data_IF_867376937278
#
_entry.id   IF_867376937278
#
_cell.length_a   1.000
_cell.length_b   1.000
_cell.length_c   1.000
_cell.angle_alpha   90.00
_cell.angle_beta   90.00
_cell.angle_gamma   90.00
#
_symmetry.space_group_name_H-M   'P 1'
#
loop_
_entity.id
_entity.type
_entity.pdbx_description
1 polymer ?
#
# COMPACT_ATOMS: atom_id res chain seq x y z
N UNK A 1 29.20 7.67 -15.70
CA UNK A 1 30.24 6.66 -15.58
C UNK A 1 29.31 5.27 -16.19
N UNK A 2 27.95 5.62 -16.58
CA UNK A 2 27.15 4.68 -17.61
C UNK A 2 27.36 4.55 -19.06
N UNK A 3 27.94 5.74 -19.35
CA UNK A 3 28.50 5.85 -20.88
C UNK A 3 29.71 5.11 -21.27
N UNK A 4 30.60 4.70 -19.84
CA UNK A 4 32.09 4.01 -20.03
C UNK A 4 31.78 2.61 -19.68
N UNK A 5 31.06 2.07 -19.07
CA UNK A 5 30.04 0.86 -18.74
C UNK A 5 29.31 0.38 -20.15
N UNK A 6 29.04 1.07 -21.00
CA UNK A 6 27.94 0.63 -22.10
C UNK A 6 29.23 0.66 -23.20
N UNK A 7 29.95 1.20 -23.24
CA UNK A 7 31.00 1.60 -24.47
C UNK A 7 32.02 0.47 -24.55
N UNK A 8 32.16 -0.48 -23.18
CA UNK A 8 33.51 -1.23 -22.55
C UNK A 8 32.66 -3.02 -23.55
N UNK A 9 31.15 -2.97 -23.89
CA UNK A 9 30.83 -4.33 -24.08
C UNK A 9 29.62 -4.28 -25.08
N UNK A 10 29.25 -3.12 -26.29
CA UNK A 10 27.85 -3.01 -26.91
C UNK A 10 28.70 -2.28 -28.26
N UNK A 11 28.40 -2.78 -29.30
CA UNK A 11 28.65 -1.87 -30.73
C UNK A 11 28.26 -0.63 -30.97
N UNK A 12 29.28 0.73 -30.46
CA UNK A 12 28.24 1.65 -30.36
C UNK A 12 28.18 2.35 -31.75
N UNK A 13 27.30 2.57 -32.40
CA UNK A 13 27.40 3.25 -33.69
C UNK A 13 27.81 4.49 -33.68
N UNK A 14 28.61 4.93 -34.61
CA UNK A 14 28.80 6.32 -34.89
C UNK A 14 28.48 7.02 -36.11
N UNK A 15 27.12 7.70 -35.95
CA UNK A 15 27.21 8.71 -36.92
C UNK A 15 25.57 9.01 -36.68
N UNK A 16 25.00 10.08 -37.14
CA UNK A 16 23.79 11.03 -36.63
C UNK A 16 22.70 10.37 -36.92
N UNK A 17 22.10 9.79 -36.87
CA UNK A 17 21.22 8.62 -37.53
C UNK A 17 19.91 8.10 -36.67
N UNK A 18 19.22 8.22 -36.72
CA UNK A 18 18.09 7.47 -36.15
C UNK A 18 18.57 6.44 -34.97
N UNK A 19 19.66 5.54 -35.28
CA UNK A 19 20.03 4.82 -34.06
C UNK A 19 20.71 5.25 -33.13
N UNK A 20 22.11 6.27 -33.44
CA UNK A 20 22.70 7.25 -32.39
C UNK A 20 21.45 7.77 -31.40
N UNK A 21 20.36 8.29 -32.34
CA UNK A 21 19.30 9.13 -31.35
C UNK A 21 18.65 7.98 -30.65
N UNK A 22 18.12 6.85 -30.72
CA UNK A 22 17.77 5.94 -29.75
C UNK A 22 18.91 5.21 -28.51
N UNK A 23 20.11 5.35 -29.08
CA UNK A 23 21.25 5.03 -27.91
C UNK A 23 21.15 6.21 -26.75
N UNK A 24 21.06 7.65 -27.67
CA UNK A 24 21.45 8.82 -26.48
C UNK A 24 20.24 8.55 -25.40
N UNK A 25 19.08 8.23 -25.99
CA UNK A 25 17.60 7.80 -25.11
C UNK A 25 18.10 6.80 -24.10
N UNK A 26 18.46 5.78 -24.90
CA UNK A 26 18.90 4.50 -23.70
C UNK A 26 19.77 4.81 -22.42
N UNK A 27 20.75 5.83 -23.40
CA UNK A 27 21.62 6.38 -21.86
C UNK A 27 20.93 7.15 -20.76
N UNK A 28 19.32 7.43 -20.54
CA UNK A 28 18.37 7.86 -19.48
C UNK A 28 17.79 6.43 -19.11
N UNK A 29 17.87 6.51 -17.42
CA UNK A 29 17.15 5.46 -17.13
C UNK A 29 15.80 5.03 -16.96
N UNK A 30 14.99 6.28 -17.38
CA UNK A 30 13.39 6.23 -17.40
C UNK A 30 13.44 5.51 -19.05
N UNK A 31 13.94 6.35 -20.10
CA UNK A 31 13.88 5.77 -21.33
C UNK A 31 14.59 4.32 -21.72
N UNK A 32 15.54 3.69 -20.61
CA UNK A 32 16.12 2.42 -20.76
C UNK A 32 14.63 1.41 -20.45
N UNK A 33 14.26 1.91 -19.07
CA UNK A 33 13.40 1.32 -18.29
C UNK A 33 11.56 0.80 -19.47
N UNK A 34 11.35 1.89 -20.12
CA UNK A 34 10.28 2.05 -20.80
C UNK A 34 10.48 0.88 -22.35
N UNK A 35 11.93 0.98 -22.70
CA UNK A 35 11.78 -0.07 -23.40
C UNK A 35 12.59 -1.29 -22.95
N UNK A 36 12.53 -1.97 -21.74
CA UNK A 36 12.59 -2.73 -21.30
C UNK A 36 11.47 -3.72 -20.86
N UNK A 37 10.50 -3.05 -20.69
CA UNK A 37 9.63 -3.30 -20.56
C UNK A 37 8.06 -4.05 -21.82
N UNK A 38 8.98 -3.24 -23.40
CA UNK A 38 8.30 -3.42 -24.79
C UNK A 38 9.44 -4.76 -24.93
N UNK A 39 10.60 -5.13 -24.73
CA UNK A 39 11.26 -5.66 -24.82
C UNK A 39 10.95 -6.93 -24.15
N UNK A 40 10.27 -7.39 -22.91
CA UNK A 40 10.18 -8.37 -21.85
C UNK A 40 9.01 -9.20 -22.34
N UNK A 41 8.32 -8.40 -23.25
CA UNK A 41 6.68 -8.83 -23.65
C UNK A 41 7.07 -9.22 -25.01
N UNK A 42 7.98 -8.76 -25.66
CA UNK A 42 8.19 -8.74 -27.20
C UNK A 42 8.61 -10.85 -27.46
N UNK A 43 7.84 -11.36 -28.53
CA UNK A 43 7.95 -12.47 -28.80
C UNK A 43 8.81 -12.49 -30.19
N UNK A 44 9.99 -13.02 -30.29
CA UNK A 44 11.41 -13.49 -30.93
C UNK A 44 12.47 -13.13 -30.18
N UNK A 45 12.13 -12.38 -29.28
CA UNK A 45 13.60 -11.80 -28.53
C UNK A 45 13.74 -13.18 -27.43
N UNK A 46 15.11 -13.52 -27.48
CA UNK A 46 15.27 -14.35 -26.58
C UNK A 46 15.70 -14.33 -25.29
N UNK A 47 15.59 -15.17 -24.12
CA UNK A 47 15.41 -14.98 -22.53
C UNK A 47 16.69 -14.25 -22.29
N UNK A 48 18.14 -14.71 -22.96
CA UNK A 48 18.96 -14.30 -22.47
C UNK A 48 18.92 -12.56 -23.03
N UNK A 49 19.04 -12.39 -23.73
CA UNK A 49 18.59 -10.84 -23.98
C UNK A 49 17.86 -10.19 -22.98
N UNK A 50 16.73 -10.62 -22.95
CA UNK A 50 15.72 -10.43 -21.70
C UNK A 50 16.05 -10.00 -20.50
N UNK A 51 17.03 -11.14 -20.18
CA UNK A 51 17.86 -11.27 -18.61
C UNK A 51 18.45 -10.33 -18.45
N UNK A 52 19.25 -9.87 -19.64
CA UNK A 52 20.76 -9.61 -19.05
C UNK A 52 19.86 -7.61 -19.50
N UNK A 53 18.99 -7.60 -19.95
CA UNK A 53 18.09 -6.06 -20.01
C UNK A 53 17.73 -5.79 -18.94
N UNK A 54 16.55 -6.82 -18.08
CA UNK A 54 16.39 -6.97 -16.72
C UNK A 54 17.23 -6.58 -15.91
N UNK A 55 18.27 -6.89 -15.73
CA UNK A 55 19.74 -6.68 -14.50
C UNK A 55 19.49 -5.53 -15.02
N UNK A 56 20.11 -5.03 -15.92
CA UNK A 56 21.27 -3.61 -16.63
C UNK A 56 19.78 -2.57 -15.69
N UNK A 57 18.30 -2.76 -16.14
CA UNK A 57 17.71 -1.32 -15.67
C UNK A 57 17.74 -1.52 -14.16
N UNK A 58 17.63 -2.60 -13.21
CA UNK A 58 17.31 -2.91 -11.78
C UNK A 58 18.69 -2.14 -11.34
N UNK A 59 19.98 -2.58 -12.23
CA UNK A 59 21.17 -2.44 -11.36
C UNK A 59 21.71 -0.67 -11.80
N UNK A 60 20.91 -0.41 -12.74
CA UNK A 60 21.36 1.18 -12.75
C UNK A 60 20.46 1.78 -11.93
N UNK A 61 20.01 1.44 -11.26
CA UNK A 61 19.21 2.12 -10.22
C UNK A 61 20.15 2.52 -8.86
N UNK A 62 21.14 1.50 -8.65
CA UNK A 62 22.51 2.10 -7.87
C UNK A 62 23.03 3.36 -7.82
N UNK A 63 23.32 3.55 -9.46
CA UNK A 63 24.08 4.61 -9.61
C UNK A 63 23.31 5.90 -10.18
N UNK A 64 21.99 6.31 -10.13
CA UNK A 64 21.60 7.27 -10.23
C UNK A 64 21.89 8.93 -9.91
N UNK A 65 22.68 9.31 -10.77
CA UNK A 65 23.04 10.83 -10.57
C UNK A 65 21.86 11.93 -9.94
N UNK A 66 22.51 12.61 -9.29
CA UNK A 66 21.10 13.68 -9.27
C UNK A 66 20.20 14.07 -10.31
N UNK A 67 18.78 13.95 -10.18
CA UNK A 67 17.79 14.32 -10.79
C UNK A 67 17.48 13.06 -12.42
N UNK A 68 18.40 12.36 -12.25
CA UNK A 68 17.64 11.36 -13.10
C UNK A 68 16.93 10.27 -12.43
N UNK A 69 15.91 9.92 -13.29
CA UNK A 69 14.75 8.92 -13.00
C UNK A 69 15.13 7.87 -12.99
N UNK A 70 14.59 6.63 -12.00
CA UNK A 70 14.66 5.28 -12.29
C UNK A 70 13.79 5.13 -13.12
N UNK A 71 14.33 3.84 -14.11
CA UNK A 71 13.16 3.33 -15.43
C UNK A 71 11.88 3.04 -14.79
N UNK A 72 10.93 2.98 -15.80
CA UNK A 72 9.60 2.59 -15.09
C UNK A 72 9.82 1.09 -15.33
N UNK A 73 8.76 0.39 -15.03
CA UNK A 73 8.95 -1.42 -15.21
C UNK A 73 9.35 -1.96 -14.00
N UNK A 74 9.84 -1.27 -12.72
CA UNK A 74 10.49 -2.17 -11.98
C UNK A 74 9.87 -3.26 -11.49
N UNK A 75 8.83 -3.52 -11.43
CA UNK A 75 7.14 -4.43 -10.90
C UNK A 75 7.60 -5.47 -11.99
N UNK A 76 7.47 -5.20 -13.03
CA UNK A 76 7.50 -5.91 -14.53
C UNK A 76 8.77 -6.72 -14.93
N UNK A 77 9.82 -5.88 -14.75
CA UNK A 77 11.07 -6.80 -14.87
C UNK A 77 11.57 -7.59 -13.75
N UNK A 78 11.54 -7.20 -12.25
CA UNK A 78 11.62 -7.99 -11.28
C UNK A 78 11.01 -9.42 -11.60
N UNK A 79 9.93 -8.98 -11.91
CA UNK A 79 8.75 -10.02 -11.81
C UNK A 79 9.15 -11.09 -12.71
N UNK A 80 9.77 -10.80 -14.17
CA UNK A 80 10.58 -12.04 -15.30
C UNK A 80 11.33 -12.59 -14.29
N UNK A 81 12.43 -11.71 -13.86
CA UNK A 81 13.64 -12.40 -13.57
C UNK A 81 13.14 -13.23 -12.53
N UNK A 82 12.35 -12.79 -11.32
CA UNK A 82 11.92 -13.92 -10.43
C UNK A 82 11.27 -15.29 -10.46
N UNK A 83 10.20 -15.24 -11.97
CA UNK A 83 9.61 -16.20 -12.22
C UNK A 83 10.54 -16.87 -12.97
N UNK A 84 11.96 -16.58 -13.57
CA UNK A 84 12.92 -17.47 -14.27
C UNK A 84 13.58 -17.88 -12.98
N UNK A 85 13.90 -17.57 -12.07
CA UNK A 85 14.51 -17.80 -10.66
C UNK A 85 16.11 -17.35 -10.87
N UNK A 86 15.80 -15.86 -11.84
CA UNK A 86 16.90 -15.51 -12.12
C UNK A 86 17.54 -13.72 -11.09
N UNK A 87 16.65 -13.66 -10.26
CA UNK A 87 16.82 -12.54 -9.29
C UNK A 87 18.31 -12.23 -8.63
N UNK A 88 18.92 -11.52 -8.54
CA UNK A 88 20.07 -11.41 -8.24
C UNK A 88 20.18 -10.53 -6.73
N UNK A 89 21.05 -10.68 -6.23
CA UNK A 89 21.74 -9.95 -4.76
C UNK A 89 21.48 -8.06 -5.32
N UNK A 90 22.16 -7.62 -6.60
CA UNK A 90 22.21 -6.33 -6.77
C UNK A 90 20.75 -5.99 -7.26
N UNK A 91 20.09 -6.74 -8.54
CA UNK A 91 18.75 -6.25 -8.58
C UNK A 91 17.73 -6.05 -7.49
N UNK A 92 18.03 -6.44 -6.33
CA UNK A 92 17.49 -6.34 -5.25
C UNK A 92 17.86 -4.88 -4.78
N UNK A 93 19.30 -4.83 -4.50
CA UNK A 93 19.47 -3.18 -4.40
C UNK A 93 19.21 -2.24 -5.32
N UNK A 94 18.85 -2.38 -6.59
CA UNK A 94 18.50 -1.66 -7.60
C UNK A 94 17.18 -1.34 -7.24
N UNK A 95 16.59 -2.29 -6.95
CA UNK A 95 14.83 -2.36 -6.95
C UNK A 95 14.98 -1.88 -5.35
N UNK A 96 15.25 -1.75 -4.59
CA UNK A 96 14.94 -0.76 -3.34
C UNK A 96 15.72 0.80 -3.69
N UNK A 97 16.43 0.98 -4.00
CA UNK A 97 16.75 2.42 -4.56
C UNK A 97 15.85 3.17 -5.67
N UNK A 98 15.60 1.81 -6.48
CA UNK A 98 14.20 2.52 -7.44
C UNK A 98 12.84 3.15 -6.68
N UNK A 99 12.61 2.21 -5.47
CA UNK A 99 11.49 2.19 -4.79
C UNK A 99 11.81 3.55 -3.51
N UNK A 100 12.58 3.94 -3.78
CA UNK A 100 12.67 4.65 -2.90
C UNK A 100 12.03 6.25 -3.63
N UNK A 101 12.47 6.29 -4.86
CA UNK A 101 12.28 7.15 -5.92
C UNK A 101 11.00 7.16 -6.75
N UNK A 102 10.36 6.58 -6.62
CA UNK A 102 8.96 6.17 -7.08
C UNK A 102 8.13 7.01 -7.23
N UNK A 103 7.74 7.59 -5.63
CA UNK A 103 6.67 7.98 -5.60
C UNK A 103 7.18 9.36 -5.63
N UNK A 104 8.43 10.20 -6.00
CA UNK A 104 9.04 11.09 -5.63
C UNK A 104 8.90 11.68 -7.63
N UNK A 105 8.77 10.99 -8.62
CA UNK A 105 8.96 11.69 -9.98
C UNK A 105 8.12 11.75 -10.80
N UNK A 106 6.86 10.91 -9.83
CA UNK A 106 5.44 11.22 -11.07
C UNK A 106 4.27 10.17 -10.30
N UNK A 107 2.94 11.01 -10.41
CA UNK A 107 1.92 10.76 -9.70
C UNK A 107 1.22 10.01 -10.60
N UNK A 108 1.68 10.02 -12.20
CA UNK A 108 1.34 9.46 -13.51
C UNK A 108 1.52 7.49 -13.69
N UNK A 109 3.02 7.07 -12.87
CA UNK A 109 2.74 5.98 -13.41
C UNK A 109 2.16 4.97 -12.11
N UNK A 110 1.77 4.61 -12.19
CA UNK A 110 0.79 2.81 -12.37
C UNK A 110 1.08 2.16 -12.81
N UNK A 111 1.70 1.17 -12.14
CA UNK A 111 1.77 0.23 -12.70
C UNK A 111 0.49 -0.94 -12.00
N UNK A 112 -0.11 -2.02 -12.85
CA UNK A 112 -1.20 -2.52 -12.67
C UNK A 112 -0.98 -3.41 -11.91
N UNK A 113 -1.58 -3.93 -11.15
CA UNK A 113 -1.01 -4.92 -9.72
C UNK A 113 -0.86 -6.62 -10.12
N UNK A 114 -1.28 -6.91 -11.21
CA UNK A 114 -1.23 -8.30 -12.29
C UNK A 114 0.40 -8.16 -12.60
N UNK A 115 1.02 -7.15 -12.88
CA UNK A 115 2.36 -7.02 -12.93
C UNK A 115 3.34 -6.59 -11.15
N UNK A 116 2.84 -6.40 -10.56
CA UNK A 116 2.95 -6.08 -8.89
C UNK A 116 3.28 -7.43 -8.07
N UNK A 117 2.20 -8.48 -8.00
CA UNK A 117 2.23 -9.15 -7.27
C UNK A 117 3.09 -10.43 -7.48
N UNK A 118 3.50 -10.82 -9.28
CA UNK A 118 4.42 -11.96 -9.54
C UNK A 118 5.64 -11.41 -9.37
N UNK A 119 5.76 -9.96 -9.13
CA UNK A 119 7.43 -8.97 -8.57
C UNK A 119 7.75 -9.76 -6.70
N UNK A 120 6.20 -9.71 -6.41
CA UNK A 120 6.80 -9.55 -4.69
C UNK A 120 7.01 -11.27 -4.71
N UNK A 121 5.95 -11.97 -5.49
CA UNK A 121 6.47 -13.58 -5.71
C UNK A 121 8.04 -13.75 -5.77
N UNK A 122 8.25 -13.53 -6.62
CA UNK A 122 10.12 -13.41 -7.28
C UNK A 122 10.83 -13.23 -6.07
N UNK A 123 10.60 -11.99 -5.59
CA UNK A 123 11.32 -10.93 -4.58
C UNK A 123 11.62 -12.13 -2.93
N UNK A 124 10.30 -12.33 -2.85
CA UNK A 124 10.12 -13.25 -1.35
C UNK A 124 10.39 -14.45 -1.44
N UNK A 125 10.52 -14.85 -2.63
CA UNK A 125 10.84 -16.64 -2.68
C UNK A 125 12.65 -17.03 -2.60
N UNK A 126 13.29 -15.48 -2.95
CA UNK A 126 14.57 -15.41 -2.97
C UNK A 126 15.38 -15.50 -1.26
N UNK A 127 15.91 -16.46 -1.29
CA UNK A 127 16.11 -17.28 0.37
C UNK A 127 17.65 -16.41 0.88
N UNK A 128 18.07 -15.03 -0.25
CA UNK A 128 19.06 -14.18 0.07
C UNK A 128 18.91 -13.00 1.09
N UNK A 129 17.41 -12.68 1.01
CA UNK A 129 16.97 -11.42 1.37
C UNK A 129 17.33 -12.06 3.38
N UNK A 130 17.74 -10.68 4.02
CA UNK A 130 17.40 -11.20 5.67
C UNK A 130 16.44 -10.49 6.09
N UNK A 131 15.97 -10.82 6.97
CA UNK A 131 14.72 -10.62 7.78
C UNK A 131 14.07 -8.87 7.43
N UNK A 132 15.28 -8.48 7.91
CA UNK A 132 15.57 -7.43 8.08
C UNK A 132 14.70 -5.92 6.95
N UNK A 133 15.60 -6.88 5.81
CA UNK A 133 15.49 -6.01 4.41
C UNK A 133 14.50 -6.76 3.84
N UNK A 134 13.69 -7.49 4.29
CA UNK A 134 12.58 -8.06 3.79
C UNK A 134 11.20 -7.16 4.36
N UNK A 135 11.30 -6.80 5.65
CA UNK A 135 9.98 -6.25 6.64
C UNK A 135 10.57 -4.44 5.81
N UNK A 136 11.77 -4.20 5.62
CA UNK A 136 12.11 -2.82 4.83
C UNK A 136 11.50 -2.73 3.40
N UNK A 137 11.86 -4.02 2.54
CA UNK A 137 11.16 -3.71 1.66
C UNK A 137 9.36 -4.05 1.20
N UNK A 138 9.08 -4.64 1.89
CA UNK A 138 7.66 -4.42 2.52
C UNK A 138 6.55 -3.38 2.78
N UNK A 139 7.11 -2.53 3.32
CA UNK A 139 7.04 -0.84 4.14
C UNK A 139 7.08 -0.71 2.74
N UNK A 140 8.23 -0.56 2.27
CA UNK A 140 8.31 0.32 0.58
C UNK A 140 7.59 0.09 -0.56
N UNK A 141 7.47 -0.91 -0.65
CA UNK A 141 6.25 -1.39 -1.47
C UNK A 141 4.61 -0.53 -1.50
N UNK A 142 4.78 -1.21 -0.45
CA UNK A 142 3.25 -0.30 0.01
C UNK A 142 3.18 0.96 -0.33
N UNK A 143 4.33 1.20 0.99
CA UNK A 143 3.76 3.19 0.51
C UNK A 143 4.08 3.43 -0.79
N UNK A 144 4.80 2.89 -1.36
CA UNK A 144 4.86 3.30 -3.45
C UNK A 144 3.88 3.09 -4.13
N UNK A 145 3.09 1.74 -3.71
CA UNK A 145 1.83 1.69 -4.32
C UNK A 145 0.78 2.52 -3.84
N UNK A 146 0.90 2.63 -2.82
CA UNK A 146 -0.51 3.05 -2.27
C UNK A 146 -0.51 4.49 -2.80
N UNK A 147 0.69 5.43 -2.64
CA UNK A 147 0.78 6.90 -2.92
C UNK A 147 0.59 6.65 -4.53
N UNK A 148 0.65 5.99 -4.99
CA UNK A 148 0.63 6.02 -6.66
C UNK A 148 -0.49 4.62 -6.83
N UNK A 149 -1.71 4.89 -6.90
CA UNK A 149 -2.80 4.35 -7.13
C UNK A 149 -3.85 3.09 -6.61
N UNK A 150 -3.44 3.95 -5.14
CA UNK A 150 -4.18 2.74 -4.09
C UNK A 150 -4.12 1.74 -4.47
N UNK A 151 -3.18 1.05 -4.64
CA UNK A 151 -2.99 -0.47 -4.61
C UNK A 151 -2.40 -1.54 -3.42
N UNK A 152 -2.11 -0.40 -2.05
CA UNK A 152 -1.52 -1.22 -0.86
C UNK A 152 -2.32 -2.07 -0.57
N UNK A 153 -3.61 -1.68 -0.49
CA UNK A 153 -4.76 -3.17 0.41
C UNK A 153 -4.22 -4.44 -0.42
N UNK A 154 -4.54 -4.34 -1.67
CA UNK A 154 -4.39 -5.04 -2.76
C UNK A 154 -3.23 -6.34 -2.20
N UNK A 155 -2.15 -5.55 -2.48
CA UNK A 155 -0.52 -5.59 -2.23
C UNK A 155 0.00 -6.32 -1.01
N UNK A 156 -0.63 -5.95 0.16
CA UNK A 156 -0.63 -5.99 1.62
C UNK A 156 -1.25 -7.51 1.92
N UNK A 157 -2.78 -7.58 1.42
CA UNK A 157 -3.48 -8.92 1.74
C UNK A 157 -2.50 -9.70 0.63
N UNK A 158 -2.21 -9.64 -0.22
CA UNK A 158 -1.26 -10.81 -1.24
C UNK A 158 0.07 -11.08 -0.17
N UNK A 159 0.72 -10.18 0.34
CA UNK A 159 1.92 -10.82 0.93
C UNK A 159 1.87 -11.18 2.03
N UNK A 160 0.99 -10.56 2.65
CA UNK A 160 0.33 -11.60 3.80
C UNK A 160 0.21 -13.08 4.17
N UNK A 161 -0.85 -13.30 2.45
CA UNK A 161 -0.97 -14.32 2.04
C UNK A 161 0.14 -15.69 1.60
N UNK A 162 1.27 -14.74 1.12
CA UNK A 162 2.34 -15.83 0.74
C UNK A 162 3.38 -16.80 1.62
N UNK A 163 3.80 -18.00 1.73
CA UNK A 163 3.68 -18.99 2.04
C UNK A 163 4.94 -18.95 2.38
N UNK A 164 6.17 -18.25 1.75
CA UNK A 164 7.53 -18.01 1.61
C UNK A 164 7.58 -16.90 3.16
N UNK A 165 7.23 -15.72 3.17
CA UNK A 165 6.96 -14.79 4.36
C UNK A 165 6.22 -15.82 5.93
N UNK A 166 7.57 -16.08 6.62
CA UNK A 166 7.46 -16.59 8.27
C UNK A 166 6.31 -15.57 8.48
N UNK A 167 5.33 -16.33 9.58
CA UNK A 167 4.30 -15.38 10.07
C UNK A 167 4.57 -14.90 11.35
N UNK A 168 6.28 -15.11 11.54
CA UNK A 168 6.69 -13.54 12.61
C UNK A 168 6.50 -12.60 12.21
N UNK A 169 7.60 -12.61 11.03
CA UNK A 169 7.71 -11.03 9.96
C UNK A 169 6.45 -10.22 9.49
N UNK A 170 5.51 -11.40 9.05
CA UNK A 170 4.05 -10.52 8.94
C UNK A 170 3.74 -10.39 9.90
N UNK A 171 3.68 -10.64 10.99
CA UNK A 171 3.46 -10.02 12.23
C UNK A 171 4.15 -8.42 12.32
N UNK A 172 5.39 -8.50 12.16
CA UNK A 172 5.93 -7.94 12.76
C UNK A 172 5.96 -6.65 11.66
N UNK A 173 5.40 -6.76 10.44
CA UNK A 173 4.87 -5.84 9.69
C UNK A 173 3.74 -5.04 9.75
N UNK A 174 2.66 -6.21 10.40
CA UNK A 174 1.22 -5.60 10.62
C UNK A 174 1.30 -5.00 12.45
N UNK A 175 2.48 -5.45 12.82
CA UNK A 175 2.57 -4.41 14.10
C UNK A 175 3.19 -3.14 13.79
N UNK A 176 4.28 -2.89 12.81
CA UNK A 176 4.80 -1.60 12.64
C UNK A 176 3.92 -0.61 11.96
N UNK A 177 2.74 -1.44 10.68
CA UNK A 177 1.95 -0.53 10.06
C UNK A 177 0.57 0.07 11.46
N UNK A 178 0.02 -1.23 12.21
CA UNK A 178 -0.67 -0.75 13.33
C UNK A 178 0.30 0.80 14.15
N UNK A 179 1.36 0.32 14.51
CA UNK A 179 1.51 1.20 15.91
C UNK A 179 2.64 2.38 15.52
N UNK A 180 3.20 2.64 14.56
CA UNK A 180 4.30 3.25 14.11
C UNK A 180 4.07 4.15 12.81
N UNK A 181 4.24 5.56 12.52
CA UNK A 181 4.14 5.89 11.54
C UNK A 181 5.91 5.69 10.80
N UNK A 182 5.98 4.95 9.77
CA UNK A 182 7.40 4.44 9.53
C UNK A 182 7.91 5.47 9.29
N UNK A 183 9.28 5.21 9.87
CA UNK A 183 10.39 6.18 9.59
C UNK A 183 10.77 5.73 8.03
N UNK A 184 10.35 6.59 7.25
CA UNK A 184 11.32 6.90 5.58
C UNK A 184 12.93 6.78 6.44
N UNK A 185 14.05 6.22 6.02
CA UNK A 185 15.46 6.41 6.40
C UNK A 185 15.65 7.93 6.45
N UNK A 186 16.34 8.16 7.95
CA UNK A 186 16.52 9.76 7.15
C UNK A 186 17.86 9.76 7.43
N UNK A 187 18.72 10.47 6.60
CA UNK A 187 19.97 10.77 6.47
C UNK A 187 20.65 9.74 5.26
N UNK A 188 20.12 8.91 4.15
CA UNK A 188 20.88 8.06 4.09
C UNK A 188 20.95 8.78 2.28
N UNK A 189 19.72 9.45 2.24
CA UNK A 189 19.97 9.93 1.12
C UNK A 189 19.01 11.23 1.01
N UNK A 190 19.66 12.13 0.66
CA UNK A 190 19.19 13.56 0.01
C UNK A 190 18.84 13.72 -0.92
N UNK A 191 17.31 14.01 -0.62
CA UNK A 191 16.77 14.53 -2.06
C UNK A 191 17.68 15.40 -3.20
N UNK A 192 17.16 15.43 -4.76
CA UNK A 192 18.07 15.63 -5.15
C UNK A 192 17.62 17.04 -5.72
N UNK A 193 16.25 17.35 -5.26
CA UNK A 193 15.52 18.93 -5.27
C UNK A 193 15.39 19.06 -4.17
N UNK A 194 15.00 20.73 -3.89
CA UNK A 194 14.92 21.11 -2.28
C UNK A 194 13.40 20.15 -2.28
N UNK A 195 12.54 20.02 -1.26
CA UNK A 195 11.21 19.36 -1.01
C UNK A 195 10.36 20.05 0.27
N UNK A 196 9.46 20.87 -0.45
CA UNK A 196 8.85 21.41 0.97
C UNK A 196 8.39 20.47 1.88
N UNK A 197 8.14 20.85 2.78
CA UNK A 197 7.54 20.03 4.04
C UNK A 197 6.32 19.18 3.90
N UNK A 198 5.65 19.73 3.10
CA UNK A 198 4.02 18.97 2.91
C UNK A 198 4.87 17.93 1.31
N UNK A 199 5.65 17.80 1.03
CA UNK A 199 6.03 17.06 -0.45
C UNK A 199 6.64 16.03 0.58
N UNK A 200 7.60 16.50 1.86
CA UNK A 200 8.33 15.51 2.28
C UNK A 200 7.87 14.49 3.00
N UNK A 201 6.52 15.21 3.79
CA UNK A 201 5.81 14.34 4.57
C UNK A 201 4.64 13.30 3.47
N UNK A 202 4.81 13.82 2.77
CA UNK A 202 3.74 12.95 1.64
C UNK A 202 5.03 11.96 0.58
N UNK A 203 5.92 12.20 0.35
CA UNK A 203 7.20 11.26 0.15
C UNK A 203 7.74 10.66 0.78
N UNK A 204 7.41 10.81 2.64
CA UNK A 204 8.07 9.80 3.48
C UNK A 204 7.21 8.86 3.81
N UNK A 205 7.99 7.43 3.98
CA UNK A 205 7.44 6.70 4.32
C UNK A 205 6.55 6.27 5.55
N UNK A 206 6.12 7.88 6.10
CA UNK A 206 5.33 7.88 7.29
C UNK A 206 3.68 7.75 6.79
N UNK A 207 3.53 7.85 5.92
CA UNK A 207 2.25 7.57 5.02
C UNK A 207 2.15 6.35 4.32
N UNK A 208 1.58 5.24 5.41
CA UNK A 208 1.28 4.27 5.30
C UNK A 208 -0.69 4.72 5.34
N UNK A 209 -1.01 4.25 4.19
CA UNK A 209 -2.57 4.33 3.65
C UNK A 209 -3.59 3.98 4.69
N UNK A 210 -5.01 4.44 4.96
CA UNK A 210 -5.91 3.90 5.97
C UNK A 210 -6.15 2.55 5.95
N UNK A 211 -6.30 2.13 4.27
CA UNK A 211 -6.66 0.94 3.45
C UNK A 211 -5.47 -0.11 4.22
N UNK A 212 -4.39 0.16 4.61
CA UNK A 212 -3.36 -0.95 4.74
C UNK A 212 -3.24 -0.93 6.21
N UNK A 213 -3.09 0.18 6.97
CA UNK A 213 -3.93 0.01 8.62
C UNK A 213 -4.87 -0.43 8.80
N UNK A 214 -6.27 -0.67 8.42
CA UNK A 214 -6.93 -0.91 8.73
C UNK A 214 -6.85 -3.03 8.02
N UNK A 215 -6.38 -3.04 7.52
CA UNK A 215 -6.25 -4.27 6.81
C UNK A 215 -5.20 -5.18 7.48
N UNK A 216 -4.32 -4.37 8.33
CA UNK A 216 -3.10 -4.76 9.36
C UNK A 216 -3.53 -5.31 10.59
N UNK A 217 -4.66 -4.66 10.94
CA UNK A 217 -5.21 -5.05 11.94
C UNK A 217 -5.87 -6.65 12.25
N UNK A 218 -6.77 -7.00 11.25
CA UNK A 218 -7.40 -7.81 10.74
C UNK A 218 -6.37 -8.62 10.62
N UNK A 219 -5.69 -8.98 9.57
CA UNK A 219 -4.14 -9.68 9.51
C UNK A 219 -3.43 -10.36 10.84
N UNK A 220 -3.59 -9.11 11.61
CA UNK A 220 -3.36 -9.54 13.35
C UNK A 220 -3.62 -10.91 13.84
N UNK A 221 -4.89 -10.33 13.61
CA UNK A 221 -6.03 -11.58 14.58
C UNK A 221 -5.40 -12.71 14.01
N UNK A 222 -5.56 -12.88 12.53
CA UNK A 222 -5.31 -14.00 11.53
C UNK A 222 -4.07 -14.58 11.72
N UNK A 223 -3.06 -14.02 12.39
CA UNK A 223 -1.85 -14.59 12.65
C UNK A 223 -1.08 -14.89 13.85
N UNK A 224 -2.52 -15.09 14.33
CA UNK A 224 -2.76 -15.61 15.38
C UNK A 224 -2.78 -15.00 17.10
N UNK A 225 -2.94 -13.36 16.67
CA UNK A 225 -3.02 -12.07 18.23
C UNK A 225 -4.83 -12.73 18.10
N UNK A 226 -4.68 -12.64 19.53
CA UNK A 226 -6.56 -12.56 20.36
C UNK A 226 -6.95 -11.33 19.63
N UNK A 227 -8.02 -11.70 18.83
CA UNK A 227 -8.78 -10.75 18.74
C UNK A 227 -9.46 -10.01 19.39
N UNK A 228 -10.08 -10.24 20.89
CA UNK A 228 -10.93 -9.79 21.90
C UNK A 228 -9.64 -8.65 22.11
N UNK A 229 -8.34 -9.15 22.59
CA UNK A 229 -7.55 -8.37 23.29
C UNK A 229 -6.95 -7.14 22.68
N UNK A 230 -7.05 -7.31 21.14
CA UNK A 230 -7.21 -6.09 19.90
C UNK A 230 -7.97 -5.23 20.20
N UNK A 231 -9.47 -5.81 19.86
CA UNK A 231 -10.48 -4.75 19.92
C UNK A 231 -10.75 -3.86 21.51
N UNK A 232 -10.85 -4.68 22.25
CA UNK A 232 -10.42 -3.80 23.74
C UNK A 232 -9.25 -3.09 23.70
N UNK A 233 -8.08 -3.39 23.27
CA UNK A 233 -7.01 -2.15 23.03
C UNK A 233 -7.28 -1.03 22.09
N UNK A 234 -7.56 -1.05 21.23
CA UNK A 234 -7.37 0.27 19.75
C UNK A 234 -9.09 0.04 19.83
N UNK A 235 -9.91 0.23 20.67
CA UNK A 235 -11.20 0.87 20.26
C UNK A 235 -10.99 1.48 22.26
N UNK A 236 -10.63 2.67 21.74
CA UNK A 236 -10.05 3.39 23.03
C UNK A 236 -10.41 5.15 22.15
N UNK A 237 -10.57 6.03 22.73
CA UNK A 237 -10.19 7.07 22.83
C UNK A 237 -9.00 7.94 22.38
N UNK A 238 -7.59 7.10 23.00
CA UNK A 238 -6.32 7.24 22.49
C UNK A 238 -5.74 6.90 21.30
N UNK A 239 -6.52 6.23 20.33
CA UNK A 239 -6.29 5.50 19.49
C UNK A 239 -6.41 6.45 18.19
N UNK A 240 -7.17 6.79 18.34
CA UNK A 240 -7.40 7.40 17.34
C UNK A 240 -7.11 9.31 17.11
N UNK A 241 -6.50 9.81 18.15
CA UNK A 241 -5.66 10.39 18.09
C UNK A 241 -4.25 10.67 17.87
N UNK A 242 -3.73 9.16 17.61
CA UNK A 242 -2.96 8.88 16.77
C UNK A 242 -2.50 8.82 15.44
N UNK A 243 -1.82 9.30 15.08
CA UNK A 243 -1.20 9.15 13.47
C UNK A 243 -2.17 8.45 12.83
N UNK A 244 -2.56 8.40 11.73
CA UNK A 244 -4.13 7.11 11.02
C UNK A 244 -4.52 6.62 12.13
N UNK A 245 -5.16 7.00 13.54
CA UNK A 245 -5.52 6.23 14.33
C UNK A 245 -7.01 6.15 14.17
N UNK A 246 -7.84 6.68 13.38
CA UNK A 246 -9.12 6.51 13.04
C UNK A 246 -8.87 5.52 12.32
N UNK A 247 -8.12 5.35 11.06
CA UNK A 247 -7.69 4.22 10.18
C UNK A 247 -7.42 2.87 11.12
N UNK A 248 -6.69 3.26 12.65
CA UNK A 248 -6.83 1.71 13.06
C UNK A 248 -7.76 1.71 13.94
N UNK A 249 -8.44 2.46 14.45
CA UNK A 249 -10.09 2.09 14.89
C UNK A 249 -10.91 1.57 13.89
N UNK A 250 -11.32 1.93 12.40
CA UNK A 250 -11.88 1.44 11.46
C UNK A 250 -11.09 -0.12 11.31
N UNK A 251 -9.88 -0.76 11.67
CA UNK A 251 -9.73 -1.44 11.23
C UNK A 251 -9.94 -2.58 12.17
N UNK A 252 -9.95 -2.17 13.82
CA UNK A 252 -10.52 -2.71 14.38
C UNK A 252 -12.13 -3.14 14.31
N UNK A 253 -12.91 -2.21 14.22
CA UNK A 253 -14.43 -2.11 13.40
C UNK A 253 -14.54 -3.75 12.21
N UNK A 254 -13.41 -3.53 11.45
CA UNK A 254 -13.34 -4.57 10.20
C UNK A 254 -13.17 -6.00 10.97
N UNK A 255 -11.97 -6.10 11.89
CA UNK A 255 -12.11 -7.19 12.55
C UNK A 255 -13.13 -7.42 13.42
N UNK A 256 -14.34 -6.46 14.23
CA UNK A 256 -15.63 -6.88 14.45
C UNK A 256 -16.16 -7.64 13.92
N UNK A 257 -16.57 -6.95 12.50
CA UNK A 257 -17.16 -7.40 11.51
C UNK A 257 -17.09 -8.78 11.38
N UNK A 258 -15.49 -9.24 10.92
CA UNK A 258 -14.92 -10.57 10.45
C UNK A 258 -15.43 -11.33 11.58
N UNK A 259 -15.31 -10.88 13.10
CA UNK A 259 -15.31 -12.09 13.97
C UNK A 259 -16.75 -11.90 14.86
N UNK A 260 -17.76 -11.07 14.06
CA UNK A 260 -19.03 -10.99 14.96
C UNK A 260 -19.41 -12.11 14.91
N UNK A 261 -19.59 -13.09 14.62
CA UNK A 261 -20.71 -14.48 14.79
C UNK A 261 -19.83 -15.13 16.20
N UNK A 262 -18.66 -15.04 16.01
CA UNK A 262 -17.81 -15.62 17.51
C UNK A 262 -17.78 -15.23 18.54
N UNK A 263 -17.98 -13.61 18.31
CA UNK A 263 -17.83 -13.07 19.97
C UNK A 263 -19.23 -12.38 20.78
N UNK A 264 -19.29 -12.49 22.13
CA UNK A 264 -20.81 -12.94 22.89
C UNK A 264 -21.39 -11.65 22.32
N UNK A 265 -22.88 -11.24 22.37
CA UNK A 265 -23.87 -10.73 22.41
C UNK A 265 -23.68 -9.14 22.79
N UNK A 266 -23.66 -9.27 24.17
CA UNK A 266 -23.22 -8.15 25.44
C UNK A 266 -22.02 -7.79 24.90
N UNK A 267 -20.89 -8.43 24.94
CA UNK A 267 -19.37 -7.79 24.46
C UNK A 267 -19.57 -7.35 22.85
N UNK A 268 -20.55 -7.76 22.16
CA UNK A 268 -20.60 -7.28 20.76
C UNK A 268 -21.28 -5.11 21.08
N UNK A 269 -22.10 -5.71 21.43
CA UNK A 269 -23.11 -4.75 21.66
C UNK A 269 -21.93 -3.62 22.32
N UNK A 270 -21.04 -4.10 23.54
CA UNK A 270 -20.36 -3.33 24.47
C UNK A 270 -19.17 -2.24 23.49
N UNK A 271 -18.52 -3.21 22.68
CA UNK A 271 -17.61 -2.76 21.72
C UNK A 271 -18.18 -1.65 20.42
N UNK A 272 -19.47 -2.03 19.75
CA UNK A 272 -19.66 -1.28 18.81
C UNK A 272 -20.18 0.02 19.77
N UNK A 273 -20.80 0.55 20.90
CA UNK A 273 -20.98 1.16 21.86
C UNK A 273 -19.72 2.22 22.49
N UNK A 274 -18.70 1.69 22.58
CA UNK A 274 -17.47 2.22 22.72
C UNK A 274 -16.59 2.60 21.54
N UNK A 275 -16.88 2.57 19.96
CA UNK A 275 -16.62 2.64 19.13
C UNK A 275 -17.48 4.07 18.72
N UNK A 276 -18.76 3.76 18.58
CA UNK A 276 -20.01 5.44 18.14
C UNK A 276 -19.13 6.40 19.65
N UNK A 277 -18.84 6.54 20.39
CA UNK A 277 -18.38 7.32 21.78
C UNK A 277 -16.37 7.42 21.24
N UNK A 278 -16.01 7.10 20.57
CA UNK A 278 -15.08 7.73 20.39
C UNK A 278 -14.88 8.80 19.94
N UNK A 279 -13.71 9.84 19.70
CA UNK A 279 -14.08 11.16 19.31
C UNK A 279 -13.48 11.59 17.62
N UNK A 280 -13.31 10.43 17.10
CA UNK A 280 -13.19 10.48 15.50
C UNK A 280 -14.84 10.57 14.46
N UNK A 281 -14.79 11.12 14.10
CA UNK A 281 -16.44 11.14 13.62
C UNK A 281 -16.75 10.20 12.33
N UNK A 282 -15.76 9.71 11.83
CA UNK A 282 -15.47 8.73 10.62
C UNK A 282 -15.76 7.64 11.07
N UNK A 283 -15.01 6.96 12.41
CA UNK A 283 -15.11 5.51 12.82
C UNK A 283 -16.38 5.68 14.12
N UNK A 284 -17.46 6.77 14.35
CA UNK A 284 -18.59 6.71 14.35
C UNK A 284 -19.23 6.33 13.85
N UNK A 285 -19.73 6.65 12.24
CA UNK A 285 -20.19 6.68 11.11
C UNK A 285 -20.53 5.47 11.18
N UNK A 286 -19.08 4.64 10.72
CA UNK A 286 -18.62 3.50 10.78
C UNK A 286 -19.50 2.15 11.64
N UNK A 287 -19.13 2.48 12.64
CA UNK A 287 -19.68 1.81 14.30
C UNK A 287 -21.51 2.01 13.94
N UNK A 288 -21.75 2.98 13.42
CA UNK A 288 -23.52 2.65 13.54
C UNK A 288 -23.39 2.37 11.84
N UNK A 289 -23.18 2.21 11.01
CA UNK A 289 -23.43 1.35 9.87
C UNK A 289 -23.28 -0.23 10.50
N UNK A 290 -22.31 -0.38 10.89
CA UNK A 290 -22.09 -2.11 11.73
C UNK A 290 -22.76 -2.32 12.26
N UNK A 291 -23.77 -1.27 13.39
CA UNK A 291 -24.29 -1.59 14.25
C UNK A 291 -26.02 -1.83 13.38
N UNK A 292 -26.29 -0.94 12.32
CA UNK A 292 -27.57 -1.20 11.14
C UNK A 292 -27.67 -2.46 10.70
N UNK A 293 -25.92 -2.69 10.28
CA UNK A 293 -26.19 -4.16 9.84
C UNK A 293 -26.34 -5.40 10.47
N UNK A 294 -25.79 -5.02 11.27
CA UNK A 294 -26.38 -6.50 12.39
C UNK A 294 -27.24 -6.14 13.78
N UNK A 295 -27.87 -5.22 13.74
CA UNK A 295 -28.67 -4.56 15.00
C UNK A 295 -29.89 -4.13 14.53
N UNK A 296 -29.77 -4.05 13.18
CA UNK A 296 -30.83 -3.19 12.46
C UNK A 296 -31.05 -1.80 12.67
N UNK A 297 -32.12 -0.97 12.60
CA UNK A 297 -32.63 -0.24 12.37
C UNK A 297 -32.91 0.70 13.81
N UNK A 298 -32.75 0.07 14.50
CA UNK A 298 -33.03 0.29 16.01
C UNK A 298 -31.39 1.33 16.51
N UNK A 299 -30.29 0.62 16.65
CA UNK A 299 -29.06 0.83 16.74
C UNK A 299 -28.86 2.14 15.72
N UNK A 300 -29.18 2.30 14.64
CA UNK A 300 -28.98 3.47 14.04
C UNK A 300 -29.66 4.83 14.35
N UNK A 301 -30.90 4.51 14.75
CA UNK A 301 -31.69 5.65 15.77
C UNK A 301 -30.66 6.47 16.95
N UNK A 302 -29.80 5.87 17.30
CA UNK A 302 -28.91 6.31 18.05
C UNK A 302 -27.88 7.46 17.94
N UNK A 303 -27.92 7.31 16.12
CA UNK A 303 -26.72 8.60 16.01
C UNK A 303 -27.22 9.95 15.63
N UNK A 304 -28.87 9.67 15.61
CA UNK A 304 -30.04 11.35 16.24
C UNK A 304 -29.37 12.07 17.25
N UNK A 305 -29.04 11.32 18.03
CA UNK A 305 -28.45 11.74 19.69
C UNK A 305 -26.55 12.18 19.47
N UNK A 306 -25.97 11.95 18.39
CA UNK A 306 -24.66 12.15 18.35
C UNK A 306 -23.98 13.41 18.23
N UNK A 307 -22.75 13.75 18.66
CA UNK A 307 -22.24 14.96 18.83
C UNK A 307 -21.85 15.60 17.99
N UNK A 308 -21.87 14.92 16.86
CA UNK A 308 -21.66 15.63 15.31
C UNK A 308 -22.44 15.64 14.79
N UNK A 309 -22.76 17.16 14.13
CA UNK A 309 -24.10 17.36 13.33
C UNK A 309 -24.30 17.21 12.38
N UNK A 310 -22.88 16.54 11.38
CA UNK A 310 -23.51 15.97 10.17
C UNK A 310 -23.34 14.52 10.46
N UNK A 311 -23.21 13.53 11.47
CA UNK A 311 -23.73 12.48 11.67
C UNK A 311 -25.11 12.20 12.00
N UNK A 312 -25.80 13.37 12.84
CA UNK A 312 -27.36 13.26 13.11
C UNK A 312 -27.77 13.40 11.83
N UNK A 313 -27.19 14.66 10.67
CA UNK A 313 -28.31 14.83 9.81
C UNK A 313 -27.94 13.82 8.57
N UNK A 314 -26.68 12.89 8.42
CA UNK A 314 -26.49 11.54 7.92
C UNK A 314 -27.31 10.19 8.46
N UNK A 315 -27.51 10.38 9.10
CA UNK A 315 -28.61 9.47 10.35
C UNK A 315 -30.13 9.85 10.04
N UNK A 316 -30.66 11.16 10.17
CA UNK A 316 -31.99 11.33 9.57
C UNK A 316 -32.09 10.86 8.18
N UNK A 317 -31.40 11.43 6.77
CA UNK A 317 -31.36 10.79 5.94
C UNK A 317 -31.42 9.74 5.79
N UNK A 318 -30.51 9.13 6.14
CA UNK A 318 -30.67 7.53 5.93
C UNK A 318 -32.19 6.93 6.38
N UNK A 319 -32.29 7.13 8.08
CA UNK A 319 -33.65 7.16 8.55
C UNK A 319 -35.13 6.86 7.46
N UNK A 320 -34.88 8.26 6.81
CA UNK A 320 -36.24 8.72 6.15
C UNK A 320 -36.25 8.02 4.59
N UNK A 321 -34.98 7.62 4.42
CA UNK A 321 -34.85 6.45 3.15
C UNK A 321 -35.36 5.42 3.86
N UNK A 322 -34.87 4.66 4.63
CA UNK A 322 -35.38 3.32 5.43
C UNK A 322 -36.68 3.51 5.43
N UNK A 323 -38.00 4.42 5.99
CA UNK A 323 -38.59 4.76 6.34
C UNK A 323 -39.96 4.84 4.56
N UNK A 324 -39.09 5.18 3.95
CA UNK A 324 -39.74 4.86 2.37
C UNK A 324 -39.59 3.20 1.43
N UNK A 325 -39.22 2.27 2.54
CA UNK A 325 -38.68 1.05 2.61
C UNK A 325 -37.46 0.70 1.44
N UNK A 326 -36.29 2.09 1.18
CA UNK A 326 -35.24 1.27 1.17
C UNK A 326 -34.60 1.10 2.18
N UNK A 327 -34.63 -0.08 1.72
CA UNK A 327 -33.75 -1.44 2.42
C UNK A 327 -32.55 -1.78 1.88
N UNK A 328 -31.30 -1.32 2.78
CA UNK A 328 -29.99 -1.65 2.22
C UNK A 328 -29.92 -3.12 1.98
N UNK A 329 -29.29 -3.74 0.77
CA UNK A 329 -28.81 -5.05 0.79
C UNK A 329 -26.94 -4.74 1.43
N UNK A 330 -27.48 -6.20 2.40
CA UNK A 330 -26.14 -6.69 3.23
C UNK A 330 -24.72 -5.79 2.46
N UNK A 331 -24.52 -6.57 1.10
CA UNK A 331 -23.47 -5.95 0.10
C UNK A 331 -23.50 -4.49 -0.44
N UNK A 332 -24.61 -3.64 -0.11
CA UNK A 332 -24.70 -2.04 -0.26
C UNK A 332 -23.79 -1.55 1.48
N UNK A 333 -24.15 -2.65 2.51
CA UNK A 333 -23.59 -2.08 3.87
C UNK A 333 -22.18 -2.66 3.78
N UNK A 334 -22.17 -3.57 3.42
CA UNK A 334 -20.41 -3.92 2.74
C UNK A 334 -19.75 -2.98 1.70
N UNK A 335 -20.31 -2.77 1.17
CA UNK A 335 -19.51 -1.38 0.19
C UNK A 335 -19.25 -0.33 0.95
N UNK A 336 -20.51 0.26 1.27
CA UNK A 336 -20.44 1.71 2.48
C UNK A 336 -19.20 1.59 3.55
N UNK A 337 -19.44 0.13 4.27
CA UNK A 337 -18.29 -0.01 5.27
C UNK A 337 -16.90 -0.27 4.20
N UNK A 338 -16.74 -0.30 2.96
CA UNK A 338 -14.86 -0.52 2.69
C UNK A 338 -14.31 1.15 2.56
N UNK A 339 -15.66 1.70 1.70
CA UNK A 339 -15.05 3.00 1.62
C UNK A 339 -14.30 3.91 2.62
N UNK A 340 -13.73 4.54 2.77
CA UNK A 340 -12.54 6.01 3.43
C UNK A 340 -13.34 6.78 3.51
N UNK A 341 -13.65 7.75 4.85
CA UNK A 341 -14.26 8.40 5.12
C UNK A 341 -13.92 9.45 5.57
N UNK A 342 -13.83 10.86 4.49
CA UNK A 342 -13.27 11.61 4.80
C UNK A 342 -13.65 12.48 5.35
N UNK A 343 -12.69 13.54 6.72
CA UNK A 343 -13.21 14.42 7.30
C UNK A 343 -13.94 15.86 6.48
N UNK A 344 -13.35 15.38 5.42
CA UNK A 344 -13.42 16.82 3.87
C UNK A 344 -14.91 17.48 3.68
N UNK A 345 -15.70 15.67 4.10
CA UNK A 345 -17.72 16.18 3.71
C UNK A 345 -18.16 16.68 3.95
N UNK A 346 -17.84 17.55 4.88
CA UNK A 346 -17.90 18.50 6.17
C UNK A 346 -18.36 19.88 5.75
N UNK A 347 -18.13 20.48 4.64
CA UNK A 347 -18.08 21.80 4.46
C UNK A 347 -18.67 22.08 3.05
N UNK A 348 -19.38 21.11 2.44
CA UNK A 348 -20.93 21.87 1.83
C UNK A 348 -22.15 22.25 2.16
#
# INVERSE_FOLDING_TARGET
MATTALAKGTDFPMGSGTEERLWRYLQYPYYLGLFAQKVVHAEGISDHVKEKLCHAVLQINMHLDQGQEPGPGLFQLSAWLGRHALLSHDDYLGLRKGLIWLPRLTDSYAEPTRQILPACDGIFRDLQIHREQAIELVLMILTAKEAIGDQGREIFDHLMELAVLNKSLKREVCQIVVQNAIPFPRGEYQHPLETSASEQDRLSIRFLPGSVRRRAVVWLARLGKDPLELLKRLLKPNTVRGYGGDQVASGALDLLDERWELIADELRLSLLRKAADLPDTAVRKRAYILGEKYLGIDFLRQALDDKAKSLREWAEERLARRERGELPSEEQLQAELDQEFDEEDSDE
#
